data_IF_028555921956
#
_entry.id   IF_028555921956
#
_cell.length_a   1.000
_cell.length_b   1.000
_cell.length_c   1.000
_cell.angle_alpha   90.00
_cell.angle_beta   90.00
_cell.angle_gamma   90.00
#
_symmetry.space_group_name_H-M   'P 1'
#
loop_
_entity.id
_entity.type
_entity.pdbx_description
1 polymer ?
#
# COMPACT_ATOMS: atom_id res chain seq x y z
N UNK A 1 0.16 -15.37 -5.81
CA UNK A 1 -0.07 -15.06 -7.66
C UNK A 1 0.76 -15.65 -8.03
N UNK A 2 2.30 -15.56 -8.16
CA UNK A 2 3.02 -16.15 -8.84
C UNK A 2 2.57 -17.93 -8.98
N UNK A 3 2.75 -18.13 -7.71
CA UNK A 3 2.58 -19.99 -7.50
C UNK A 3 1.32 -19.91 -8.38
N UNK A 4 0.37 -19.98 -7.67
CA UNK A 4 -1.24 -20.55 -8.39
C UNK A 4 -1.06 -19.68 -9.64
N UNK A 5 -0.81 -19.11 -10.42
CA UNK A 5 -0.43 -19.03 -11.41
C UNK A 5 0.74 -20.01 -12.80
N UNK A 6 1.05 -20.23 -12.51
CA UNK A 6 2.12 -21.31 -12.47
C UNK A 6 3.17 -20.49 -13.20
N UNK A 7 3.33 -19.57 -13.13
CA UNK A 7 4.79 -18.60 -13.22
C UNK A 7 5.88 -18.90 -12.08
N UNK A 8 5.67 -19.36 -10.98
CA UNK A 8 7.00 -20.22 -10.38
C UNK A 8 6.93 -21.16 -9.67
N UNK A 9 7.75 -22.79 -10.03
CA UNK A 9 7.67 -24.22 -9.38
C UNK A 9 7.70 -23.80 -7.98
N UNK A 10 8.29 -22.85 -7.01
CA UNK A 10 8.21 -22.51 -5.63
C UNK A 10 7.00 -23.11 -4.73
N UNK A 11 7.04 -23.36 -4.00
CA UNK A 11 5.95 -23.74 -3.15
C UNK A 11 6.01 -22.65 -2.00
N UNK A 12 7.27 -22.25 -1.32
CA UNK A 12 7.19 -20.91 -0.43
C UNK A 12 7.24 -19.69 -1.15
N UNK A 13 6.96 -18.83 -0.85
CA UNK A 13 7.01 -17.19 -1.64
C UNK A 13 8.16 -16.97 -1.32
N UNK A 14 8.61 -16.76 0.16
CA UNK A 14 9.73 -15.94 0.41
C UNK A 14 10.88 -16.90 -0.21
N UNK A 15 10.89 -18.00 -1.20
CA UNK A 15 11.89 -18.01 -2.17
C UNK A 15 11.94 -17.46 -3.60
N UNK A 16 10.88 -16.66 -3.59
CA UNK A 16 10.69 -16.04 -5.06
C UNK A 16 11.34 -14.64 -4.73
N UNK A 17 12.07 -14.14 -5.79
CA UNK A 17 12.92 -12.94 -5.73
C UNK A 17 11.50 -11.65 -5.65
N UNK A 18 11.84 -10.75 -4.68
CA UNK A 18 10.92 -9.83 -4.98
C UNK A 18 10.97 -9.13 -6.14
N UNK A 19 11.86 -8.66 -6.98
CA UNK A 19 11.77 -8.12 -8.29
C UNK A 19 11.08 -8.54 -8.89
N UNK A 20 11.13 -9.97 -9.17
CA UNK A 20 10.33 -11.18 -10.15
C UNK A 20 8.78 -10.55 -9.89
N UNK A 21 8.15 -9.81 -8.82
CA UNK A 21 6.63 -9.59 -9.17
C UNK A 21 6.62 -8.49 -10.00
N UNK A 22 7.62 -7.32 -10.00
CA UNK A 22 7.95 -6.38 -10.81
C UNK A 22 8.05 -6.36 -12.39
N UNK A 23 8.48 -7.54 -12.86
CA UNK A 23 8.64 -8.05 -14.48
C UNK A 23 7.53 -7.05 -15.15
N UNK A 24 7.53 -7.09 -16.21
CA UNK A 24 6.41 -6.74 -17.02
C UNK A 24 6.13 -7.86 -17.23
N UNK A 25 4.88 -8.46 -17.90
CA UNK A 25 3.94 -9.11 -18.49
C UNK A 25 3.87 -10.23 -17.61
N UNK A 26 4.39 -10.54 -16.33
CA UNK A 26 3.81 -11.55 -15.05
C UNK A 26 2.90 -11.53 -14.95
N UNK A 27 2.01 -10.60 -14.44
CA UNK A 27 0.26 -10.48 -14.42
C UNK A 27 -0.49 -10.19 -15.70
N UNK A 28 -1.76 -10.77 -16.36
CA UNK A 28 -2.15 -10.17 -16.97
C UNK A 28 -2.86 -9.40 -16.33
N UNK A 29 -3.13 -8.15 -17.05
CA UNK A 29 -3.78 -6.99 -16.21
C UNK A 29 -5.62 -7.15 -17.50
N UNK A 30 -6.38 -6.57 -16.38
CA UNK A 30 -7.80 -6.52 -17.09
C UNK A 30 -7.74 -5.50 -18.26
N UNK A 31 -6.58 -4.00 -18.44
CA UNK A 31 -6.81 -3.61 -19.21
C UNK A 31 -5.86 -4.29 -20.79
N UNK A 32 -5.15 -5.11 -20.48
CA UNK A 32 -4.52 -6.44 -21.24
C UNK A 32 -5.62 -7.41 -22.23
N UNK A 33 -6.72 -7.51 -21.84
CA UNK A 33 -7.46 -8.04 -22.54
C UNK A 33 -9.13 -7.45 -23.15
N UNK A 34 -9.58 -8.07 -23.86
CA UNK A 34 -10.86 -8.23 -24.58
C UNK A 34 -11.87 -7.52 -23.61
N UNK A 35 -12.89 -6.59 -23.98
CA UNK A 35 -14.34 -6.41 -23.36
C UNK A 35 -14.70 -7.69 -22.87
N UNK A 36 -15.01 -8.57 -23.75
CA UNK A 36 -15.79 -9.46 -23.09
C UNK A 36 -15.05 -10.79 -22.24
N UNK A 37 -13.90 -10.76 -22.60
CA UNK A 37 -12.71 -11.47 -21.33
C UNK A 37 -13.05 -11.12 -19.79
N UNK A 38 -12.83 -9.56 -20.31
CA UNK A 38 -13.03 -8.98 -18.98
C UNK A 38 -14.35 -9.16 -18.34
N UNK A 39 -15.46 -9.02 -19.01
CA UNK A 39 -16.87 -9.40 -18.45
C UNK A 39 -16.92 -10.97 -17.84
N UNK A 40 -15.91 -11.90 -18.83
CA UNK A 40 -16.33 -13.40 -17.88
C UNK A 40 -15.72 -13.10 -16.75
N UNK A 41 -14.16 -13.00 -16.80
CA UNK A 41 -13.62 -12.79 -15.28
C UNK A 41 -14.74 -12.17 -14.24
N UNK A 42 -14.38 -10.83 -14.63
CA UNK A 42 -15.43 -10.33 -13.39
C UNK A 42 -16.74 -11.03 -12.79
N UNK A 43 -17.16 -12.10 -13.73
CA UNK A 43 -18.33 -12.51 -13.88
C UNK A 43 -18.24 -13.97 -13.01
N UNK A 44 -17.06 -14.66 -13.25
CA UNK A 44 -16.65 -16.08 -13.14
C UNK A 44 -15.43 -16.26 -12.22
N UNK A 45 -14.94 -15.16 -11.83
CA UNK A 45 -13.36 -15.46 -11.29
C UNK A 45 -13.77 -15.03 -10.13
N UNK A 46 -12.75 -16.12 -8.62
CA UNK A 46 -12.68 -15.22 -7.24
C UNK A 46 -12.03 -14.35 -7.08
N UNK A 47 -12.68 -13.05 -6.58
CA UNK A 47 -11.77 -11.79 -6.36
C UNK A 47 -11.79 -11.51 -5.43
N UNK A 48 -10.41 -11.15 -4.83
CA UNK A 48 -10.05 -10.92 -3.56
C UNK A 48 -9.09 -9.54 -3.69
N UNK A 49 -9.67 -9.12 -2.24
CA UNK A 49 -8.70 -7.11 -1.93
C UNK A 49 -7.86 -7.46 -0.26
N UNK A 50 -6.75 -7.35 -0.42
CA UNK A 50 -6.49 -7.11 0.89
C UNK A 50 -6.50 -5.65 1.28
N UNK A 51 -6.46 -5.46 2.73
CA UNK A 51 -6.43 -3.70 2.77
C UNK A 51 -5.99 -3.65 4.04
N UNK A 52 -5.81 -2.34 4.66
CA UNK A 52 -4.79 -1.98 5.73
C UNK A 52 -5.27 -0.72 6.17
N UNK A 53 -5.15 -0.61 7.73
CA UNK A 53 -5.61 0.60 8.18
C UNK A 53 -4.96 1.89 7.69
N UNK A 54 -5.70 2.70 7.05
CA UNK A 54 -5.25 3.94 6.24
C UNK A 54 -4.04 4.52 6.51
N UNK A 55 -4.35 4.60 8.27
CA UNK A 55 -2.66 5.71 8.89
C UNK A 55 -1.75 4.90 8.53
N UNK A 56 -1.80 3.45 9.10
CA UNK A 56 -0.70 2.92 9.29
C UNK A 56 -0.64 2.38 7.86
N UNK A 57 -1.03 2.05 6.76
CA UNK A 57 -0.65 2.32 5.50
C UNK A 57 0.27 3.17 4.88
N UNK A 58 -0.35 4.57 5.15
CA UNK A 58 0.41 5.49 4.68
C UNK A 58 1.71 5.85 5.54
N UNK A 59 2.24 5.48 7.27
CA UNK A 59 3.42 5.30 7.58
C UNK A 59 4.01 4.34 7.34
N UNK A 60 3.51 3.09 6.90
CA UNK A 60 4.27 2.21 6.56
C UNK A 60 4.90 2.46 5.14
N UNK A 61 3.97 3.33 3.79
CA UNK A 61 4.48 3.92 2.83
C UNK A 61 5.73 5.06 2.89
N UNK A 62 5.67 5.86 3.93
CA UNK A 62 7.00 6.84 4.23
C UNK A 62 8.02 6.25 4.68
N UNK A 63 7.54 5.59 5.72
CA UNK A 63 9.01 4.67 6.10
C UNK A 63 9.69 4.04 4.80
N UNK A 64 9.42 3.07 4.17
CA UNK A 64 9.64 2.09 3.17
C UNK A 64 10.63 2.64 2.43
N UNK A 65 9.47 3.99 1.75
CA UNK A 65 10.47 5.10 0.55
C UNK A 65 11.42 5.92 1.11
N UNK A 66 11.33 6.74 2.44
CA UNK A 66 11.81 8.09 2.57
C UNK A 66 13.12 7.81 3.78
N UNK A 67 12.75 6.57 4.94
CA UNK A 67 13.33 6.52 5.64
C UNK A 67 14.41 5.14 5.44
N UNK A 68 14.09 4.00 5.02
CA UNK A 68 14.40 2.99 4.47
C UNK A 68 15.38 3.09 3.46
N UNK A 69 16.71 2.45 3.94
CA UNK A 69 17.91 2.69 2.36
C UNK A 69 18.12 1.65 1.51
N UNK A 70 16.66 0.93 1.18
CA UNK A 70 16.59 0.19 -0.20
C UNK A 70 16.80 1.11 -1.46
N UNK A 71 17.33 0.16 -2.41
CA UNK A 71 17.69 0.53 -4.02
C UNK A 71 16.27 1.13 -4.14
N UNK A 72 15.28 0.58 -4.21
CA UNK A 72 13.93 1.03 -4.59
C UNK A 72 13.91 2.71 -3.63
N UNK A 73 14.01 3.06 -2.54
CA UNK A 73 14.23 4.12 -1.65
C UNK A 73 14.78 5.27 -2.05
N UNK A 74 15.99 5.55 -2.74
CA UNK A 74 16.60 6.16 -3.62
C UNK A 74 16.04 6.92 -4.76
N UNK A 75 15.31 6.38 -5.61
CA UNK A 75 14.23 6.60 -6.49
C UNK A 75 13.20 8.11 -5.87
N UNK A 76 12.52 7.08 -4.94
CA UNK A 76 11.55 7.84 -4.12
C UNK A 76 12.10 9.34 -3.40
N UNK A 77 13.10 9.19 -2.82
CA UNK A 77 13.91 10.13 -2.15
C UNK A 77 14.09 11.44 -2.82
N UNK A 78 14.90 10.77 -4.27
CA UNK A 78 15.10 12.14 -5.11
C UNK A 78 13.67 12.53 -6.27
N UNK A 79 13.08 11.41 -6.33
CA UNK A 79 11.72 12.08 -6.76
C UNK A 79 11.25 13.05 -6.26
N UNK A 80 10.56 12.28 -5.12
CA UNK A 80 9.83 13.39 -4.13
C UNK A 80 10.04 14.43 -3.01
N UNK A 81 11.08 13.43 -2.11
CA UNK A 81 11.62 13.62 -0.86
C UNK A 81 12.42 15.27 -1.29
N UNK A 82 13.09 15.33 -2.39
CA UNK A 82 13.60 17.10 -2.70
C UNK A 82 12.56 17.97 -2.94
N UNK A 83 11.84 17.89 -3.54
CA UNK A 83 10.29 18.47 -3.75
C UNK A 83 9.66 18.55 -2.74
N UNK A 84 9.17 17.46 -1.67
CA UNK A 84 8.77 17.73 -0.35
C UNK A 84 9.64 18.73 0.76
N UNK A 85 10.98 18.67 0.91
CA UNK A 85 11.61 19.48 1.35
C UNK A 85 11.94 20.78 0.98
N UNK A 86 11.80 21.21 -0.31
CA UNK A 86 11.91 22.58 -0.92
C UNK A 86 10.52 23.54 -0.63
N UNK A 87 9.50 22.42 -0.32
CA UNK A 87 8.32 23.29 -0.28
C UNK A 87 7.60 23.41 1.25
N UNK A 88 8.41 22.64 2.12
CA UNK A 88 7.43 22.22 3.55
C UNK A 88 8.83 22.62 4.44
N UNK A 89 10.36 22.59 3.99
CA UNK A 89 11.37 22.29 5.66
C UNK A 89 11.21 23.95 5.65
N UNK A 90 10.86 24.21 6.90
CA UNK A 90 10.80 25.51 7.53
C UNK A 90 12.73 25.96 7.84
N UNK A 91 12.92 27.26 7.97
CA UNK A 91 13.86 27.84 8.76
C UNK A 91 15.79 27.46 7.85
N UNK A 92 15.31 26.83 6.47
CA UNK A 92 16.56 26.38 5.56
C UNK A 92 16.24 26.79 4.85
N UNK A 93 17.40 26.95 4.15
CA UNK A 93 17.56 27.77 2.83
C UNK A 93 17.20 26.36 1.50
N UNK A 94 16.03 26.67 0.42
CA UNK A 94 16.30 25.31 -0.66
C UNK A 94 17.45 24.82 -1.32
N UNK A 95 18.46 25.85 -1.01
CA UNK A 95 19.61 25.49 -2.00
C UNK A 95 20.74 24.15 -0.86
N UNK A 96 20.62 24.27 0.42
CA UNK A 96 20.45 23.63 0.99
C UNK A 96 19.94 21.57 1.86
N UNK A 97 18.99 21.80 0.55
CA UNK A 97 18.52 20.30 0.41
C UNK A 97 19.09 19.48 -0.20
N UNK A 98 19.62 18.36 0.67
CA UNK A 98 20.50 17.31 -0.01
C UNK A 98 19.81 17.08 -1.25
N UNK A 99 20.83 17.12 -2.69
CA UNK A 99 19.90 16.70 -3.73
C UNK A 99 19.61 14.76 -3.91
N UNK A 100 19.69 14.58 -3.22
CA UNK A 100 19.51 12.81 -2.52
C UNK A 100 18.09 12.41 -2.17
N UNK A 101 17.71 13.65 -1.34
CA UNK A 101 16.16 14.11 -1.21
C UNK A 101 16.18 13.23 -0.17
N UNK A 102 17.89 12.82 1.14
CA UNK A 102 17.49 11.96 2.46
C UNK A 102 16.93 13.19 3.43
N UNK A 103 16.38 12.03 4.33
CA UNK A 103 15.75 13.30 5.75
C UNK A 103 14.69 13.67 5.77
N UNK A 104 13.61 13.54 4.91
CA UNK A 104 12.19 13.90 5.10
C UNK A 104 11.48 13.64 6.15
N UNK A 105 11.25 14.48 6.76
CA UNK A 105 10.19 14.35 8.05
C UNK A 105 8.89 14.28 7.47
N UNK A 106 7.97 13.20 8.54
CA UNK A 106 6.61 12.76 8.20
C UNK A 106 5.83 13.78 7.98
N UNK A 107 5.86 14.78 9.14
CA UNK A 107 4.59 16.51 9.26
C UNK A 107 5.04 16.37 7.17
N UNK A 108 5.99 16.72 6.82
CA UNK A 108 6.48 17.48 5.77
C UNK A 108 5.69 16.78 4.29
N UNK A 109 5.82 15.41 4.66
CA UNK A 109 5.26 14.05 3.80
C UNK A 109 3.65 14.46 4.16
N UNK A 110 3.35 14.61 4.69
CA UNK A 110 1.90 15.19 5.25
C UNK A 110 0.99 15.85 4.83
N UNK A 111 1.75 17.40 4.70
CA UNK A 111 1.79 18.34 4.04
C UNK A 111 1.77 18.17 2.42
N UNK A 112 2.75 17.73 2.22
CA UNK A 112 2.62 17.19 0.71
C UNK A 112 1.00 15.75 0.72
N UNK A 113 0.77 15.43 0.83
CA UNK A 113 -0.63 14.52 0.60
C UNK A 113 -1.47 15.77 0.85
N UNK A 114 -1.60 16.75 1.99
CA UNK A 114 -2.67 17.16 1.97
C UNK A 114 -3.02 18.35 0.77
N UNK A 115 -1.56 19.36 0.57
CA UNK A 115 -1.51 19.67 -0.44
C UNK A 115 -1.79 19.31 -2.07
N UNK A 116 -1.74 17.81 -2.53
CA UNK A 116 -1.77 17.13 -3.31
C UNK A 116 -3.12 16.40 -3.78
N UNK A 117 -3.65 16.92 -4.72
CA UNK A 117 -4.87 16.26 -5.67
C UNK A 117 -4.79 14.60 -5.58
N UNK A 118 -5.96 13.92 -4.98
CA UNK A 118 -6.07 12.44 -4.61
C UNK A 118 -5.54 11.95 -6.03
N UNK A 119 -6.33 11.97 -7.04
CA UNK A 119 -5.74 11.56 -8.22
C UNK A 119 -4.43 11.48 -8.71
N UNK A 120 -3.19 12.39 -8.03
CA UNK A 120 -1.86 11.99 -8.28
C UNK A 120 -0.59 11.66 -7.67
N UNK A 121 -1.81 10.66 -6.53
CA UNK A 121 -1.25 10.41 -5.41
C UNK A 121 0.03 9.09 -6.13
N UNK A 122 1.10 8.68 -5.95
CA UNK A 122 1.11 7.07 -6.11
C UNK A 122 0.81 6.26 -5.43
N UNK A 123 0.63 5.31 -5.76
CA UNK A 123 0.36 3.80 -5.73
C UNK A 123 0.28 3.57 -3.98
N UNK A 124 1.39 3.66 -3.82
CA UNK A 124 1.56 3.26 -1.88
C UNK A 124 1.14 4.27 -1.31
N UNK A 125 0.38 5.80 -1.30
CA UNK A 125 0.00 6.14 -0.68
C UNK A 125 -1.55 6.69 -1.21
N UNK A 126 -1.93 6.15 -2.62
CA UNK A 126 -2.95 6.25 -3.25
C UNK A 126 -4.33 5.41 -2.17
N UNK A 127 -5.53 6.14 -2.23
CA UNK A 127 -6.52 5.56 -1.07
C UNK A 127 -6.58 4.05 -1.91
N UNK A 128 -7.10 2.97 -1.24
CA UNK A 128 -7.19 1.51 -1.77
C UNK A 128 -8.70 1.66 -2.38
N UNK A 129 -9.65 2.46 -1.78
CA UNK A 129 -10.75 2.37 -2.66
C UNK A 129 -10.67 2.65 -4.33
N UNK A 130 -9.93 3.45 -4.45
CA UNK A 130 -9.56 4.78 -5.45
C UNK A 130 -9.07 3.26 -6.67
N UNK A 131 -7.51 2.66 -6.08
CA UNK A 131 -7.15 1.54 -6.87
C UNK A 131 -7.87 0.47 -7.14
N UNK A 132 -8.79 0.06 -6.00
CA UNK A 132 -9.42 -1.08 -6.34
C UNK A 132 -10.97 -1.36 -6.69
N UNK A 133 -11.15 0.14 -6.60
CA UNK A 133 -13.03 0.19 -6.77
C UNK A 133 -13.82 -0.67 -6.79
N UNK A 134 -14.03 -0.97 -5.09
CA UNK A 134 -14.88 -1.98 -4.34
C UNK A 134 -16.01 -1.16 -5.07
N UNK A 135 -16.60 -0.31 -5.14
CA UNK A 135 -18.00 -0.10 -5.94
C UNK A 135 -18.60 -0.74 -7.19
N UNK A 136 -17.45 -0.84 -8.05
CA UNK A 136 -17.31 -1.42 -9.45
C UNK A 136 -17.54 -3.26 -10.10
N UNK A 137 -16.20 -3.48 -8.27
CA UNK A 137 -16.43 -4.66 -8.48
C UNK A 137 -16.31 -4.79 -7.20
N UNK A 138 -17.18 -6.26 -7.66
CA UNK A 138 -17.71 -6.73 -6.37
C UNK A 138 -17.03 -7.79 -5.64
N UNK A 139 -16.10 -7.73 -5.36
CA UNK A 139 -15.35 -8.71 -4.48
C UNK A 139 -15.86 -9.96 -3.59
N UNK A 140 -15.34 -11.24 -3.63
CA UNK A 140 -15.99 -12.24 -2.94
C UNK A 140 -15.46 -12.46 -1.89
N UNK A 141 -14.12 -11.70 -1.51
CA UNK A 141 -13.21 -11.65 -0.13
C UNK A 141 -12.89 -10.08 -0.29
N UNK A 142 -13.00 -9.37 1.59
CA UNK A 142 -11.71 -8.25 1.76
C UNK A 142 -11.04 -8.76 3.06
N UNK A 143 -9.82 -9.39 2.79
CA UNK A 143 -8.94 -9.71 3.84
C UNK A 143 -8.53 -8.56 4.66
N UNK A 144 -7.81 -8.29 5.59
CA UNK A 144 -7.15 -7.36 6.09
C UNK A 144 -5.75 -7.73 6.76
N UNK A 145 -4.99 -6.99 7.00
CA UNK A 145 -3.76 -6.87 7.24
C UNK A 145 -3.14 -7.30 8.69
N UNK A 146 -4.55 -7.23 9.47
CA UNK A 146 -4.48 -7.56 11.03
C UNK A 146 -4.82 -9.06 10.84
N UNK A 147 -5.32 -9.42 10.23
CA UNK A 147 -5.92 -10.95 9.95
C UNK A 147 -5.30 -11.64 8.79
N UNK A 148 -3.88 -11.41 8.22
CA UNK A 148 -3.26 -11.66 7.02
C UNK A 148 -3.33 -13.27 7.01
N UNK A 149 -2.93 -13.61 7.81
CA UNK A 149 -2.47 -14.99 8.09
C UNK A 149 -3.69 -15.97 7.87
N UNK A 150 -4.91 -15.72 8.49
CA UNK A 150 -5.77 -16.42 8.37
C UNK A 150 -7.25 -16.00 7.13
N UNK A 151 -7.18 -15.07 6.82
CA UNK A 151 -7.92 -14.75 5.55
C UNK A 151 -6.86 -15.09 4.35
N UNK A 152 -5.52 -15.06 4.31
CA UNK A 152 -5.05 -15.72 3.12
C UNK A 152 -5.13 -17.26 3.32
N UNK A 153 -5.54 -18.10 4.04
CA UNK A 153 -5.40 -19.20 4.82
C UNK A 153 -6.81 -19.61 3.88
N UNK A 154 -7.63 -18.84 4.15
CA UNK A 154 -9.57 -19.47 3.83
C UNK A 154 -9.14 -18.96 2.77
N UNK A 155 -8.87 -18.25 1.91
CA UNK A 155 -8.87 -17.42 0.69
C UNK A 155 -8.38 -18.66 -0.43
N UNK A 156 -7.00 -19.39 0.23
CA UNK A 156 -6.56 -20.40 -0.80
C UNK A 156 -7.24 -21.95 -0.76
N UNK A 157 -7.93 -22.19 0.62
CA UNK A 157 -8.83 -23.35 0.78
C UNK A 157 -9.99 -23.21 -0.09
N UNK A 158 -11.08 -21.86 -0.32
CA UNK A 158 -11.95 -21.24 -1.33
C UNK A 158 -11.73 -21.73 -2.46
N UNK A 159 -10.40 -21.03 -3.20
CA UNK A 159 -10.07 -21.63 -4.77
C UNK A 159 -9.58 -22.82 -4.47
N UNK A 160 -9.42 -23.69 -3.82
CA UNK A 160 -9.08 -24.94 -4.26
C UNK A 160 -7.49 -25.06 -4.20
N UNK A 161 -7.02 -24.48 -3.97
CA UNK A 161 -5.52 -24.33 -3.64
C UNK A 161 -4.91 -25.63 -3.58
N UNK A 162 -3.50 -26.29 -4.14
CA UNK A 162 -3.00 -27.27 -3.71
C UNK A 162 -3.04 -27.16 -1.92
N UNK A 163 -2.99 -28.65 -1.23
CA UNK A 163 -2.50 -28.22 0.34
C UNK A 163 -1.54 -28.35 0.91
N UNK A 164 -0.37 -28.43 -0.20
CA UNK A 164 0.58 -27.55 0.23
C UNK A 164 1.26 -26.25 -0.14
N UNK A 165 0.35 -25.61 -0.47
CA UNK A 165 0.95 -23.85 -0.86
C UNK A 165 0.06 -23.53 0.35
N UNK A 166 0.38 -22.67 1.58
CA UNK A 166 0.62 -22.57 2.42
C UNK A 166 0.54 -20.63 2.39
N UNK A 167 0.57 -19.49 2.64
CA UNK A 167 0.44 -18.43 3.50
C UNK A 167 2.01 -18.53 3.60
N UNK A 168 2.99 -17.41 3.85
CA UNK A 168 4.13 -17.98 4.82
C UNK A 168 3.92 -16.96 5.92
N UNK A 169 4.55 -17.57 6.93
CA UNK A 169 4.20 -17.11 7.99
C UNK A 169 4.97 -15.49 8.59
N UNK A 170 3.40 -14.98 9.14
CA UNK A 170 3.45 -13.69 8.80
C UNK A 170 4.20 -12.92 9.88
N UNK A 171 5.39 -12.23 9.29
CA UNK A 171 6.42 -11.40 10.39
C UNK A 171 5.18 -10.28 10.63
N UNK A 172 5.13 -9.62 11.98
CA UNK A 172 4.29 -8.67 12.68
C UNK A 172 5.00 -7.29 12.25
N UNK A 173 4.27 -6.68 11.69
CA UNK A 173 4.06 -5.18 10.72
C UNK A 173 5.35 -4.41 11.80
N UNK A 174 6.27 -3.80 11.81
CA UNK A 174 6.68 -3.10 12.49
C UNK A 174 6.85 -2.08 12.89
N UNK A 175 5.71 -1.56 11.55
CA UNK A 175 4.95 -0.12 11.72
C UNK A 175 3.79 -0.04 12.39
N UNK A 176 2.80 -1.07 12.97
CA UNK A 176 2.13 -1.25 13.74
C UNK A 176 2.40 -0.41 15.43
N UNK A 177 3.53 -0.93 15.86
CA UNK A 177 4.08 -0.49 16.97
C UNK A 177 4.81 0.94 17.16
N UNK A 178 4.70 1.59 16.16
CA UNK A 178 5.26 2.69 15.75
C UNK A 178 3.78 3.99 15.17
N UNK A 179 3.04 3.41 15.15
CA UNK A 179 1.67 4.67 14.79
C UNK A 179 1.52 5.67 14.87
N UNK A 180 1.53 5.47 16.96
CA UNK A 180 0.92 6.15 17.39
C UNK A 180 2.13 7.57 17.44
N UNK A 181 3.45 7.12 17.58
CA UNK A 181 4.14 8.12 17.64
C UNK A 181 4.38 9.03 15.97
N UNK A 182 4.60 8.33 15.31
CA UNK A 182 3.91 8.97 13.68
C UNK A 182 2.71 10.36 13.43
N UNK A 183 1.90 9.30 13.99
CA UNK A 183 0.54 10.55 14.48
C UNK A 183 0.66 11.46 15.34
N UNK A 184 1.16 11.21 16.42
CA UNK A 184 1.73 12.60 17.45
C UNK A 184 2.15 13.43 17.08
N UNK A 185 3.39 13.02 16.10
CA UNK A 185 4.70 13.91 15.48
C UNK A 185 3.48 14.82 14.67
N UNK A 186 2.37 14.75 14.34
CA UNK A 186 1.69 16.21 13.35
C UNK A 186 0.97 16.98 14.25
N UNK A 187 0.44 18.24 13.75
CA UNK A 187 -0.33 18.92 14.40
C UNK A 187 -1.58 18.36 14.28
N UNK A 188 -2.49 19.04 15.27
CA UNK A 188 -4.12 18.39 15.10
C UNK A 188 -5.03 18.93 13.81
N UNK A 189 -4.21 19.73 13.36
CA UNK A 189 -4.98 19.80 12.13
C UNK A 189 -4.73 19.22 10.65
N UNK A 190 -3.06 18.75 10.90
CA UNK A 190 -2.69 17.32 10.10
C UNK A 190 -2.87 16.40 10.29
N UNK A 191 -3.28 15.88 11.08
CA UNK A 191 -4.29 14.63 11.87
C UNK A 191 -5.44 14.74 11.14
N UNK A 192 -6.24 16.00 11.20
CA UNK A 192 -7.99 15.75 10.76
C UNK A 192 -7.76 15.58 9.86
N UNK A 193 -7.07 16.32 8.91
CA UNK A 193 -6.86 16.55 7.31
C UNK A 193 -6.40 15.08 6.59
N UNK A 194 -5.50 14.31 7.28
CA UNK A 194 -4.96 13.20 7.01
C UNK A 194 -5.77 12.08 7.08
N UNK A 195 -6.90 12.28 8.26
CA UNK A 195 -7.87 11.47 8.17
C UNK A 195 -9.26 11.51 7.11
N UNK A 196 -9.20 12.83 6.69
CA UNK A 196 -10.15 13.30 5.59
C UNK A 196 -9.88 13.08 4.61
N UNK A 197 -8.55 12.71 4.21
CA UNK A 197 -7.93 12.62 2.83
C UNK A 197 -8.45 10.62 2.54
N UNK A 198 -8.04 10.07 3.71
CA UNK A 198 -8.77 8.59 3.48
C UNK A 198 -9.98 8.25 4.49
N UNK A 199 -10.88 9.15 4.37
CA UNK A 199 -12.37 9.00 4.73
C UNK A 199 -12.84 7.57 4.20
N UNK A 200 -12.76 7.52 3.02
CA UNK A 200 -13.57 6.77 1.93
C UNK A 200 -12.73 5.21 2.49
N UNK A 201 -11.73 5.08 2.49
CA UNK A 201 -11.08 3.95 3.16
C UNK A 201 -11.50 3.54 4.33
N UNK A 202 -11.46 4.24 5.29
CA UNK A 202 -12.14 4.26 6.38
C UNK A 202 -13.56 3.75 6.54
N UNK A 203 -14.37 3.96 5.43
CA UNK A 203 -15.34 3.62 5.65
C UNK A 203 -16.15 2.70 5.02
N UNK A 204 -15.29 2.22 3.34
CA UNK A 204 -15.69 1.52 3.13
C UNK A 204 -15.25 -0.12 3.51
N UNK A 205 -13.67 0.37 4.01
CA UNK A 205 -13.12 -1.15 4.80
C UNK A 205 -13.74 -1.23 6.01
N UNK A 206 -14.24 -0.44 6.93
CA UNK A 206 -14.82 -1.04 8.25
C UNK A 206 -13.94 -0.61 9.08
N UNK A 207 -12.94 0.32 9.08
CA UNK A 207 -12.13 0.83 9.78
C UNK A 207 -12.16 2.15 10.28
N UNK A 208 -12.25 1.93 12.22
CA UNK A 208 -12.14 2.96 12.78
C UNK A 208 -11.05 3.73 13.31
N UNK A 209 -10.82 4.88 13.27
CA UNK A 209 -9.66 5.35 13.33
C UNK A 209 -8.74 5.48 15.09
N UNK A 210 -9.83 5.36 16.29
CA UNK A 210 -9.26 4.65 17.44
C UNK A 210 -8.66 3.18 17.11
N UNK A 211 -8.83 2.41 16.23
CA UNK A 211 -8.31 0.98 16.70
C UNK A 211 -6.75 0.96 16.58
N UNK A 212 -5.81 2.33 16.72
CA UNK A 212 -4.91 2.18 16.79
C UNK A 212 -4.07 3.27 17.68
N UNK A 213 -4.93 4.19 18.51
CA UNK A 213 -4.67 5.71 19.15
C UNK A 213 -5.51 4.59 20.27
#
# INVERSE_FOLDING_TARGET
MLILSGASNQTDPKLIPADSVHRKHVFIKLSDLKPSQIQHRLLTYTKFLFVRHPVERVISAFRNKFEMNYTSSAYFKKRFGVKIMKKYRKGVSPESIPSSGNGVHFPEFVSYLIDTKKEQFNEHWALVSSLCNPCDVKYDYIGKYETLADDSKYILEQIGAPPSLHFPEVVPSKTSAVVESYFNSLTAQQQSDLVKIYQDDFQIFDYHFRNFI
#
